data_IF_712839629140
#
_entry.id   IF_712839629140
#
_cell.length_a   1.000
_cell.length_b   1.000
_cell.length_c   1.000
_cell.angle_alpha   90.00
_cell.angle_beta   90.00
_cell.angle_gamma   90.00
#
_symmetry.space_group_name_H-M   'P 1'
#
loop_
_entity.id
_entity.type
_entity.pdbx_description
1 polymer ?
#
# COMPACT_ATOMS: atom_id res chain seq x y z
N UNK A 1 12.01 3.49 5.96
CA UNK A 1 11.58 2.28 6.43
C UNK A 1 12.58 1.08 5.83
N UNK A 2 12.53 -0.14 6.98
CA UNK A 2 13.62 -1.10 6.32
C UNK A 2 12.72 -2.07 6.07
N UNK A 3 13.14 -2.66 4.99
CA UNK A 3 12.70 -4.15 4.20
C UNK A 3 12.42 -5.13 5.45
N UNK A 4 10.94 -6.02 5.35
CA UNK A 4 10.99 -6.81 6.32
C UNK A 4 12.11 -8.49 6.20
N UNK A 5 12.22 -8.91 6.99
CA UNK A 5 13.05 -9.49 7.28
C UNK A 5 13.03 -11.34 6.36
N UNK A 6 11.20 -11.28 5.48
CA UNK A 6 11.44 -11.89 4.72
C UNK A 6 12.42 -12.08 3.37
N UNK A 7 13.13 -10.58 3.14
CA UNK A 7 13.64 -10.51 1.95
C UNK A 7 15.74 -10.45 2.69
N UNK A 8 15.69 -11.26 3.78
CA UNK A 8 16.95 -11.42 3.95
C UNK A 8 17.25 -13.41 3.84
N UNK A 9 17.75 -13.79 2.93
CA UNK A 9 17.95 -15.25 2.94
C UNK A 9 19.27 -15.28 1.72
N UNK A 10 19.86 -16.64 1.77
CA UNK A 10 20.81 -16.60 0.85
C UNK A 10 20.87 -16.61 -0.71
N UNK A 11 21.65 -15.95 -0.77
CA UNK A 11 21.86 -15.89 -2.46
C UNK A 11 23.02 -16.64 -3.00
N UNK A 12 23.05 -17.22 -4.60
CA UNK A 12 22.08 -17.42 -5.56
C UNK A 12 20.90 -18.33 -5.39
N UNK A 13 19.82 -18.21 -5.77
CA UNK A 13 18.94 -19.00 -5.40
C UNK A 13 18.90 -19.71 -7.40
N UNK A 14 19.40 -21.04 -7.21
CA UNK A 14 19.03 -21.72 -8.34
C UNK A 14 18.06 -23.36 -8.46
N UNK A 15 17.87 -23.63 -9.54
CA UNK A 15 17.15 -24.94 -9.40
C UNK A 15 17.80 -26.42 -8.08
N UNK A 16 16.50 -26.46 -7.62
CA UNK A 16 16.34 -27.13 -6.71
C UNK A 16 16.16 -26.74 -5.45
N UNK A 17 16.62 -25.64 -5.26
CA UNK A 17 16.18 -24.88 -4.32
C UNK A 17 14.48 -24.64 -3.89
N UNK A 18 14.10 -24.24 -2.64
CA UNK A 18 12.64 -24.54 -2.24
C UNK A 18 12.53 -23.53 -0.93
N UNK A 19 11.36 -23.46 -0.87
CA UNK A 19 10.73 -22.81 0.81
C UNK A 19 10.46 -21.42 -0.11
N UNK A 20 10.62 -20.45 1.31
CA UNK A 20 9.93 -18.93 0.93
C UNK A 20 10.74 -17.97 0.29
N UNK A 21 11.88 -18.24 0.36
CA UNK A 21 13.37 -17.38 -0.82
C UNK A 21 12.34 -17.80 -1.66
N UNK A 22 11.98 -19.01 -2.32
CA UNK A 22 11.94 -19.23 -3.62
C UNK A 22 10.12 -18.60 -4.07
N UNK A 23 9.50 -18.85 -3.15
CA UNK A 23 7.74 -18.71 -2.86
C UNK A 23 8.15 -16.79 -3.49
N UNK A 24 8.59 -15.94 -2.33
CA UNK A 24 8.75 -14.65 -2.67
C UNK A 24 9.35 -14.12 -4.24
N UNK A 25 10.42 -14.68 -4.79
CA UNK A 25 10.93 -14.97 -6.01
C UNK A 25 9.98 -14.90 -7.02
N UNK A 26 9.28 -15.78 -6.78
CA UNK A 26 7.94 -16.18 -8.03
C UNK A 26 7.13 -15.23 -7.76
N UNK A 27 6.78 -14.67 -6.67
CA UNK A 27 5.92 -13.56 -6.69
C UNK A 27 6.58 -12.50 -7.44
N UNK A 28 7.31 -12.38 -6.67
CA UNK A 28 8.26 -10.95 -7.77
C UNK A 28 7.97 -10.86 -8.86
N UNK A 29 8.38 -12.42 -10.08
CA UNK A 29 8.52 -12.50 -11.14
C UNK A 29 7.25 -12.25 -11.64
N UNK A 30 6.20 -12.80 -10.95
CA UNK A 30 4.47 -12.19 -11.20
C UNK A 30 4.13 -10.89 -11.34
N UNK A 31 4.94 -10.20 -10.39
CA UNK A 31 4.24 -8.47 -10.36
C UNK A 31 5.11 -7.98 -11.80
N UNK A 32 6.33 -8.72 -12.02
CA UNK A 32 7.37 -8.53 -12.92
C UNK A 32 6.28 -8.71 -14.50
N UNK A 33 5.09 -9.44 -14.26
CA UNK A 33 4.87 -9.51 -15.56
C UNK A 33 5.08 -10.93 -16.00
N UNK A 34 5.87 -11.92 -15.48
CA UNK A 34 6.20 -12.99 -16.03
C UNK A 34 5.36 -13.88 -15.34
N UNK A 35 3.98 -14.28 -15.65
CA UNK A 35 3.93 -15.39 -15.55
C UNK A 35 4.18 -17.10 -15.23
N UNK A 36 3.80 -17.52 -13.70
CA UNK A 36 4.55 -18.82 -13.37
C UNK A 36 3.43 -19.20 -11.92
N UNK A 37 3.73 -20.48 -12.09
CA UNK A 37 3.00 -21.06 -10.78
C UNK A 37 3.78 -20.73 -9.21
N UNK A 38 3.40 -20.23 -8.39
CA UNK A 38 3.92 -19.59 -7.21
C UNK A 38 3.64 -20.76 -6.25
N UNK A 39 4.33 -22.01 -5.88
CA UNK A 39 4.61 -23.39 -5.32
C UNK A 39 5.93 -23.50 -4.18
N UNK A 40 7.04 -21.96 -4.56
CA UNK A 40 7.98 -22.21 -3.57
C UNK A 40 9.01 -23.22 -3.92
N UNK A 41 8.95 -23.97 -5.11
CA UNK A 41 10.25 -25.00 -6.06
C UNK A 41 10.47 -24.11 -6.69
N UNK A 42 12.13 -24.12 -6.78
CA UNK A 42 12.79 -23.32 -7.86
C UNK A 42 12.89 -24.51 -8.62
N UNK A 43 12.21 -25.21 -9.72
CA UNK A 43 11.62 -25.86 -10.98
C UNK A 43 12.53 -25.59 -12.10
N UNK A 44 12.37 -26.32 -13.70
CA UNK A 44 12.74 -25.72 -15.01
C UNK A 44 12.12 -24.71 -15.22
N UNK A 45 10.54 -24.16 -15.03
CA UNK A 45 9.81 -23.53 -15.26
C UNK A 45 9.84 -22.44 -14.43
N UNK A 46 10.80 -22.36 -12.99
CA UNK A 46 11.22 -21.05 -12.47
C UNK A 46 12.19 -20.36 -13.04
N UNK A 47 13.37 -21.31 -13.39
CA UNK A 47 14.34 -21.43 -13.63
C UNK A 47 14.24 -20.54 -15.59
N UNK A 48 13.78 -21.16 -16.56
CA UNK A 48 12.72 -20.33 -17.55
C UNK A 48 12.14 -18.83 -16.77
N UNK A 49 11.92 -18.69 -16.43
CA UNK A 49 11.02 -17.10 -16.15
C UNK A 49 12.17 -16.12 -15.22
N UNK A 50 13.12 -16.88 -14.69
CA UNK A 50 14.25 -15.81 -14.26
C UNK A 50 14.82 -15.54 -15.63
N UNK A 51 15.37 -16.58 -16.46
CA UNK A 51 16.09 -16.45 -17.66
C UNK A 51 14.96 -15.23 -18.80
N UNK A 52 13.89 -15.45 -18.86
CA UNK A 52 12.71 -14.47 -19.36
C UNK A 52 12.80 -12.92 -18.60
N UNK A 53 12.81 -12.93 -17.61
CA UNK A 53 12.69 -11.44 -16.95
C UNK A 53 14.19 -11.00 -16.99
N UNK A 54 15.59 -11.68 -16.67
CA UNK A 54 16.99 -11.44 -17.23
C UNK A 54 16.94 -10.52 -18.90
N UNK A 55 16.53 -11.40 -19.41
CA UNK A 55 16.81 -11.01 -20.38
C UNK A 55 15.90 -9.39 -20.86
N UNK A 56 14.72 -9.65 -20.34
CA UNK A 56 13.80 -8.41 -20.67
C UNK A 56 14.62 -7.15 -19.65
N UNK A 57 15.05 -7.64 -18.78
CA UNK A 57 16.05 -6.75 -18.08
C UNK A 57 17.23 -6.10 -18.29
N UNK A 58 17.68 -6.83 -19.95
CA UNK A 58 18.83 -6.79 -19.95
C UNK A 58 20.34 -6.60 -18.88
N UNK A 59 19.97 -7.68 -17.76
CA UNK A 59 20.60 -8.09 -17.54
C UNK A 59 21.60 -9.80 -17.51
N UNK A 60 22.67 -10.25 -16.76
CA UNK A 60 22.54 -11.12 -17.42
C UNK A 60 22.26 -12.66 -17.08
N UNK A 61 22.03 -13.34 -18.35
CA UNK A 61 20.82 -14.23 -18.28
C UNK A 61 21.11 -15.64 -17.79
N UNK A 62 21.88 -15.80 -16.38
CA UNK A 62 22.24 -16.75 -15.38
C UNK A 62 21.32 -18.33 -15.32
N UNK A 63 19.59 -17.75 -15.27
CA UNK A 63 18.41 -18.52 -14.69
C UNK A 63 18.67 -18.53 -13.39
N UNK A 64 19.77 -18.51 -12.57
CA UNK A 64 20.24 -17.73 -11.29
C UNK A 64 19.46 -16.60 -10.64
N UNK A 65 18.93 -16.60 -9.61
CA UNK A 65 18.35 -15.40 -9.18
C UNK A 65 20.13 -14.88 -7.94
N UNK A 66 20.75 -13.79 -8.57
CA UNK A 66 22.06 -13.52 -7.89
C UNK A 66 21.42 -11.97 -7.16
N UNK A 67 22.73 -11.19 -6.38
CA UNK A 67 22.21 -10.00 -6.02
C UNK A 67 21.88 -9.33 -7.11
N UNK A 68 22.10 -8.72 -8.08
CA UNK A 68 21.97 -7.98 -9.39
C UNK A 68 20.55 -8.52 -9.71
N UNK A 69 20.10 -9.84 -9.59
CA UNK A 69 19.09 -10.04 -10.44
C UNK A 69 17.51 -9.66 -8.83
N UNK A 70 17.82 -9.93 -8.19
CA UNK A 70 17.13 -9.87 -6.61
C UNK A 70 16.72 -8.28 -6.96
N UNK A 71 17.84 -7.58 -6.78
CA UNK A 71 17.84 -6.15 -6.41
C UNK A 71 16.67 -5.70 -7.34
N UNK A 72 16.82 -5.91 -8.75
CA UNK A 72 16.11 -5.83 -9.85
C UNK A 72 14.57 -5.96 -9.46
N UNK A 73 13.93 -7.14 -9.33
CA UNK A 73 13.27 -7.76 -9.21
C UNK A 73 12.62 -6.98 -8.22
N UNK A 74 12.96 -7.01 -6.59
CA UNK A 74 12.37 -5.99 -5.41
C UNK A 74 12.34 -4.45 -5.19
N UNK A 75 13.28 -3.92 -6.61
CA UNK A 75 13.17 -2.55 -7.01
C UNK A 75 12.11 -1.64 -6.41
N UNK A 76 10.60 -2.23 -6.94
CA UNK A 76 9.35 -1.40 -6.55
C UNK A 76 9.12 -1.16 -5.32
N UNK A 77 9.45 -1.95 -4.66
CA UNK A 77 9.29 -2.22 -3.20
C UNK A 77 10.26 -0.90 -2.35
N UNK A 78 11.45 -2.01 -2.87
CA UNK A 78 12.80 -0.54 -2.05
C UNK A 78 12.15 1.18 -2.74
N UNK A 79 11.93 1.24 -3.83
CA UNK A 79 11.49 2.48 -4.25
C UNK A 79 10.65 3.26 -3.09
N UNK A 80 9.49 2.45 -3.14
CA UNK A 80 8.10 2.67 -2.03
C UNK A 80 8.47 2.94 -0.90
N UNK A 81 9.65 2.14 -0.59
CA UNK A 81 10.18 2.11 0.97
C UNK A 81 10.98 3.34 1.68
N UNK A 82 11.83 3.73 0.44
CA UNK A 82 12.87 4.50 1.00
C UNK A 82 12.61 6.13 1.56
N UNK A 83 13.44 6.47 2.47
CA UNK A 83 12.79 8.10 2.83
C UNK A 83 12.67 8.89 2.09
N UNK A 84 11.33 9.39 2.30
CA UNK A 84 11.33 10.57 1.46
C UNK A 84 12.18 12.28 1.42
N UNK A 85 12.58 12.38 0.65
CA UNK A 85 13.96 13.38 0.58
C UNK A 85 13.54 14.97 0.74
N UNK A 86 12.13 15.09 1.18
CA UNK A 86 11.68 16.61 1.19
C UNK A 86 11.09 16.80 2.81
N UNK A 87 11.88 17.29 3.72
CA UNK A 87 11.84 17.27 5.26
C UNK A 87 10.66 18.97 5.31
N UNK A 88 10.64 19.60 4.52
CA UNK A 88 10.59 21.23 4.67
C UNK A 88 9.17 21.53 4.78
N UNK A 89 8.27 20.31 4.18
CA UNK A 89 6.87 19.66 3.90
C UNK A 89 5.87 19.56 4.86
N UNK A 90 4.55 20.18 5.21
CA UNK A 90 4.02 19.54 6.25
C UNK A 90 3.76 17.89 6.50
N UNK A 91 2.96 17.35 7.54
CA UNK A 91 2.81 15.90 7.56
C UNK A 91 2.09 15.54 6.62
N UNK A 92 1.03 16.44 6.15
CA UNK A 92 -0.46 15.91 5.30
C UNK A 92 0.43 16.00 4.01
N UNK A 93 1.37 16.62 3.72
CA UNK A 93 1.67 17.23 2.23
C UNK A 93 2.73 15.75 2.01
N UNK A 94 3.72 15.12 3.34
CA UNK A 94 4.37 13.82 2.87
C UNK A 94 3.49 12.79 2.91
N UNK A 95 2.59 12.68 3.56
CA UNK A 95 1.37 11.41 3.11
C UNK A 95 1.21 11.74 1.87
N UNK A 96 0.85 12.52 0.98
CA UNK A 96 0.33 12.79 -0.37
C UNK A 96 1.52 12.18 -1.36
N UNK A 97 2.95 13.17 -0.76
CA UNK A 97 4.27 12.31 -1.39
C UNK A 97 4.31 10.75 -1.49
N UNK A 98 4.16 10.63 -0.11
CA UNK A 98 4.19 9.08 -0.07
C UNK A 98 2.89 7.70 -0.65
N UNK A 99 1.72 8.24 -0.75
CA UNK A 99 0.87 8.12 -1.80
C UNK A 99 1.14 7.87 -3.09
N UNK A 100 1.82 9.65 -3.79
CA UNK A 100 1.74 9.30 -5.04
C UNK A 100 3.06 8.04 -5.32
N UNK A 101 4.41 7.85 -4.65
CA UNK A 101 5.13 6.80 -4.31
C UNK A 101 4.67 5.57 -4.57
N UNK A 102 3.47 5.50 -3.84
CA UNK A 102 3.39 4.27 -3.54
C UNK A 102 2.45 3.50 -5.02
N UNK A 103 1.58 4.36 -5.47
CA UNK A 103 0.81 4.48 -6.21
C UNK A 103 1.26 4.33 -7.65
N UNK A 104 2.78 4.83 -8.07
CA UNK A 104 3.63 4.66 -9.67
C UNK A 104 4.46 3.24 -8.84
N UNK A 105 4.61 2.94 -8.09
CA UNK A 105 4.79 1.68 -7.80
C UNK A 105 4.23 -0.22 -8.08
N UNK A 106 2.84 0.77 -8.87
CA UNK A 106 1.68 -0.14 -8.47
C UNK A 106 1.79 -1.54 -7.67
N UNK A 107 1.69 -0.94 -6.40
CA UNK A 107 1.25 -2.49 -5.45
C UNK A 107 0.37 -3.22 -5.98
N UNK A 108 0.48 -4.57 -5.85
CA UNK A 108 -0.53 -5.33 -6.13
C UNK A 108 -0.88 -6.91 -5.50
N UNK A 109 -1.60 -7.54 -4.99
CA UNK A 109 -1.83 -8.58 -4.73
C UNK A 109 -1.36 -9.51 -5.84
N UNK A 110 -0.61 -10.69 -4.87
CA UNK A 110 -0.25 -12.12 -5.89
C UNK A 110 -0.42 -13.51 -5.51
N UNK A 111 -0.74 -14.39 -5.62
CA UNK A 111 -0.92 -15.76 -5.30
C UNK A 111 -2.33 -15.80 -4.21
N UNK A 112 -3.42 -14.94 -4.77
CA UNK A 112 -4.57 -15.12 -3.58
C UNK A 112 -4.94 -13.90 -3.24
N UNK A 113 -6.09 -13.85 -2.92
CA UNK A 113 -6.92 -12.57 -1.98
C UNK A 113 -6.05 -12.30 -0.92
N UNK A 114 -5.98 -10.59 -0.68
CA UNK A 114 -4.90 -10.22 0.19
C UNK A 114 -3.95 -11.40 0.76
N UNK A 115 -3.05 -11.05 -0.83
CA UNK A 115 -1.79 -12.53 -0.56
C UNK A 115 -0.93 -11.31 -1.53
N UNK A 116 0.75 -11.38 -0.81
CA UNK A 116 1.64 -11.23 -1.71
C UNK A 116 2.83 -10.30 -0.46
N UNK A 117 3.76 -10.08 -1.66
CA UNK A 117 5.08 -8.98 -0.64
C UNK A 117 4.30 -7.91 -0.76
N UNK A 118 3.63 -7.09 -1.54
CA UNK A 118 2.50 -5.56 -0.84
C UNK A 118 2.14 -5.81 0.03
N UNK A 119 1.26 -6.72 0.04
CA UNK A 119 0.01 -6.95 1.25
C UNK A 119 0.69 -7.15 2.79
N UNK A 120 1.77 -7.74 2.65
CA UNK A 120 2.87 -8.35 3.77
C UNK A 120 3.24 -7.41 4.10
N UNK A 121 3.61 -6.12 3.22
CA UNK A 121 4.34 -4.71 3.69
C UNK A 121 3.48 -4.28 4.71
N UNK A 122 2.07 -4.11 3.95
CA UNK A 122 0.95 -3.08 4.41
C UNK A 122 0.09 -3.61 5.79
N UNK A 123 0.63 -5.20 6.25
CA UNK A 123 -0.17 -5.81 7.37
C UNK A 123 0.52 -6.28 8.42
N UNK A 124 2.16 -5.64 8.11
CA UNK A 124 2.75 -6.48 9.48
C UNK A 124 3.22 -7.84 9.05
N UNK A 125 3.35 -8.49 7.92
CA UNK A 125 3.78 -9.99 7.71
C UNK A 125 2.53 -10.67 7.03
N UNK A 126 1.66 -10.06 7.44
CA UNK A 126 -0.03 -10.82 7.24
C UNK A 126 -0.29 -10.71 5.74
N UNK A 127 -0.89 -12.11 5.21
CA UNK A 127 -1.69 -12.37 4.36
C UNK A 127 -2.65 -13.36 4.20
N UNK A 128 -4.08 -13.37 3.51
CA UNK A 128 -4.95 -14.12 3.06
C UNK A 128 -6.07 -13.15 3.27
N UNK A 129 -7.21 -13.89 3.01
CA UNK A 129 -8.57 -13.26 2.88
C UNK A 129 -8.85 -12.94 3.96
N UNK A 130 -8.68 -12.94 4.91
CA UNK A 130 -8.80 -12.23 7.12
C UNK A 130 -8.06 -10.85 6.71
N UNK A 131 -7.15 -10.52 5.40
CA UNK A 131 -6.19 -9.24 6.20
C UNK A 131 -6.67 -8.13 4.81
N UNK A 132 -7.62 -7.95 4.63
CA UNK A 132 -7.79 -5.95 3.59
C UNK A 132 -6.96 -5.12 4.36
N UNK A 133 -6.38 -5.04 3.51
CA UNK A 133 -4.67 -4.16 3.83
C UNK A 133 -4.88 -2.45 3.55
N UNK A 134 -6.68 -2.17 3.26
CA UNK A 134 -6.36 -0.63 2.82
C UNK A 134 -5.95 0.48 4.49
N UNK A 135 -6.40 0.31 5.18
CA UNK A 135 -6.33 0.48 6.65
C UNK A 135 -4.38 0.60 6.80
N UNK A 136 -3.84 -0.85 6.33
CA UNK A 136 -2.58 -1.13 6.46
C UNK A 136 -1.62 -0.27 6.07
N UNK A 137 -1.97 -0.10 3.89
CA UNK A 137 -1.85 0.71 3.28
C UNK A 137 -1.68 2.22 3.73
N UNK A 138 -3.00 3.16 4.28
CA UNK A 138 -2.89 4.04 4.79
C UNK A 138 -1.67 4.35 6.41
N UNK A 139 -1.73 3.17 7.20
CA UNK A 139 -0.72 3.15 8.42
C UNK A 139 0.39 3.23 7.86
N UNK A 140 1.00 2.65 6.84
CA UNK A 140 2.21 2.91 6.00
C UNK A 140 2.45 4.22 5.66
N UNK A 141 1.78 4.47 4.84
CA UNK A 141 1.94 6.17 4.39
C UNK A 141 2.44 6.93 5.70
N UNK A 142 1.62 6.77 6.61
CA UNK A 142 1.74 7.55 7.88
C UNK A 142 3.22 7.60 8.51
N UNK A 143 3.32 6.38 8.62
CA UNK A 143 4.93 6.27 9.08
C UNK A 143 5.96 6.56 8.04
N UNK A 144 5.32 6.94 6.90
CA UNK A 144 6.75 7.19 5.84
C UNK A 144 6.92 8.22 6.17
N UNK A 145 5.92 9.10 6.40
CA UNK A 145 5.68 10.78 6.44
C UNK A 145 6.19 10.98 7.69
N UNK A 146 6.20 10.26 8.70
CA UNK A 146 7.18 11.04 9.98
C UNK A 146 8.51 10.50 9.78
N UNK A 147 8.93 9.37 9.17
CA UNK A 147 10.40 9.07 9.30
C UNK A 147 11.11 10.14 9.05
N UNK A 148 12.30 11.13 9.37
CA UNK A 148 13.05 11.75 10.15
C UNK A 148 12.12 12.85 10.03
N UNK A 149 11.53 13.05 10.94
CA UNK A 149 10.76 14.21 10.79
C UNK A 149 10.62 14.49 12.38
N UNK A 150 10.84 15.55 12.98
CA UNK A 150 10.41 15.70 14.56
C UNK A 150 9.37 15.79 14.91
N UNK A 151 8.80 15.36 16.19
CA UNK A 151 7.76 15.04 16.87
C UNK A 151 6.20 15.57 16.39
N UNK A 152 7.05 17.16 16.14
CA UNK A 152 5.68 18.31 15.68
C UNK A 152 5.05 18.19 14.40
N UNK A 153 6.02 17.53 13.69
CA UNK A 153 5.37 16.98 12.23
C UNK A 153 4.87 15.38 12.09
N UNK A 154 4.35 14.86 13.50
CA UNK A 154 4.19 13.68 13.49
C UNK A 154 2.62 13.18 13.39
N UNK A 155 2.00 12.10 12.60
CA UNK A 155 0.40 11.74 13.30
C UNK A 155 -0.22 12.08 14.18
N UNK A 156 -1.13 12.61 14.12
CA UNK A 156 -2.38 12.66 14.88
C UNK A 156 -2.88 11.88 15.65
N UNK A 157 -2.34 10.55 14.87
CA UNK A 157 -3.02 9.20 14.73
C UNK A 157 -1.98 8.03 15.02
N UNK A 158 -2.37 6.93 15.58
CA UNK A 158 -1.24 5.96 15.60
C UNK A 158 -1.16 4.81 14.50
N UNK A 159 -2.49 5.26 13.76
CA UNK A 159 -2.79 3.89 12.48
C UNK A 159 -3.06 2.49 13.32
N UNK A 160 -3.43 1.48 12.28
CA UNK A 160 -3.87 0.48 12.43
C UNK A 160 -4.31 -0.22 11.28
N UNK A 161 -4.64 -1.53 11.39
CA UNK A 161 -4.99 -2.64 10.05
C UNK A 161 -6.63 -2.11 9.84
N UNK A 162 -6.98 -1.31 10.99
CA UNK A 162 -8.39 -1.54 11.10
C UNK A 162 -9.43 -0.45 10.99
N UNK A 163 -10.13 -0.02 9.96
CA UNK A 163 -10.57 1.37 9.45
C UNK A 163 -11.18 2.09 10.72
N UNK A 164 -12.22 1.11 11.76
CA UNK A 164 -12.46 1.05 12.93
C UNK A 164 -11.81 2.00 13.62
N UNK A 165 -10.79 1.17 13.99
CA UNK A 165 -9.69 1.55 14.96
C UNK A 165 -9.20 3.04 14.95
N UNK A 166 -9.02 3.52 13.36
CA UNK A 166 -8.38 4.75 13.00
C UNK A 166 -9.73 6.00 12.73
N UNK A 167 -11.10 5.75 13.14
CA UNK A 167 -11.58 6.35 13.65
C UNK A 167 -12.04 6.94 14.76
N UNK A 168 -11.61 5.68 15.56
CA UNK A 168 -12.04 5.70 16.84
C UNK A 168 -10.88 6.62 17.53
N UNK A 169 -9.46 6.54 16.89
CA UNK A 169 -8.02 7.11 17.00
C UNK A 169 -8.60 8.82 16.70
N UNK A 170 -9.13 9.00 15.04
CA UNK A 170 -9.09 10.14 15.19
C UNK A 170 -10.13 10.85 15.97
N UNK A 171 -11.36 10.23 16.26
CA UNK A 171 -12.38 10.69 17.07
C UNK A 171 -11.91 11.20 18.50
N UNK A 172 -11.39 10.46 19.51
CA UNK A 172 -10.17 10.79 20.19
C UNK A 172 -9.33 11.83 20.31
N UNK A 173 -9.04 12.29 18.93
CA UNK A 173 -7.84 12.81 18.93
C UNK A 173 -8.44 14.45 18.09
N UNK A 174 -9.76 14.54 18.37
CA UNK A 174 -10.69 15.31 17.85
C UNK A 174 -10.39 16.01 16.38
N UNK A 175 -10.07 14.58 15.71
CA UNK A 175 -10.13 15.05 13.82
C UNK A 175 -10.77 14.55 12.81
N UNK A 176 -11.79 13.81 13.69
CA UNK A 176 -12.79 12.84 12.90
C UNK A 176 -14.24 14.25 12.25
N UNK A 177 -14.47 13.86 11.03
CA UNK A 177 -15.25 14.53 10.18
C UNK A 177 -16.26 13.91 10.05
N UNK A 178 -17.61 13.71 9.99
CA UNK A 178 -18.82 12.92 9.74
C UNK A 178 -19.12 13.29 8.24
N UNK A 179 -19.36 12.61 7.57
CA UNK A 179 -20.06 12.64 6.31
C UNK A 179 -21.49 13.61 6.95
N UNK A 180 -22.17 14.17 7.81
CA UNK A 180 -23.40 15.06 8.11
C UNK A 180 -22.63 15.99 8.01
N UNK A 181 -21.71 16.17 9.02
CA UNK A 181 -20.88 17.77 8.94
C UNK A 181 -20.50 18.02 7.48
N UNK A 182 -19.85 17.32 6.22
CA UNK A 182 -19.57 17.38 5.55
C UNK A 182 -20.97 18.26 4.41
N UNK A 183 -21.90 17.38 4.75
CA UNK A 183 -23.00 17.76 3.71
C UNK A 183 -24.07 18.60 4.10
N UNK A 184 -24.05 19.02 5.97
CA UNK A 184 -24.49 20.23 6.51
C UNK A 184 -23.62 21.34 5.90
N UNK A 185 -22.79 21.49 5.55
CA UNK A 185 -21.64 22.56 5.42
C UNK A 185 -21.06 22.95 6.94
N UNK A 186 -21.49 22.49 8.23
CA UNK A 186 -20.99 22.86 9.55
C UNK A 186 -19.33 22.34 9.31
N UNK A 187 -18.71 21.94 8.56
CA UNK A 187 -17.65 22.53 8.13
C UNK A 187 -17.30 22.67 6.60
N UNK A 188 -16.86 23.91 6.87
CA UNK A 188 -16.44 24.92 5.42
C UNK A 188 -15.60 23.69 4.99
N UNK A 189 -15.07 23.30 3.80
CA UNK A 189 -14.44 22.37 2.81
C UNK A 189 -13.30 23.19 2.08
N UNK A 190 -13.10 24.02 2.44
CA UNK A 190 -12.14 24.98 2.07
C UNK A 190 -11.20 24.87 3.03
N UNK A 191 -11.45 24.62 4.56
CA UNK A 191 -10.71 24.21 5.76
C UNK A 191 -9.63 23.21 5.87
N UNK A 192 -10.26 21.96 4.59
CA UNK A 192 -9.93 20.87 4.91
C UNK A 192 -8.42 20.86 3.79
N UNK A 193 -7.60 20.15 4.15
CA UNK A 193 -6.17 19.91 3.53
C UNK A 193 -5.91 18.44 2.93
N UNK A 194 -5.34 18.62 1.63
CA UNK A 194 -4.73 17.30 1.03
C UNK A 194 -4.10 16.51 1.80
N UNK A 195 -4.10 15.24 1.64
CA UNK A 195 -3.35 14.31 2.85
C UNK A 195 -4.64 14.13 3.56
N UNK A 196 -5.69 14.29 4.02
CA UNK A 196 -6.68 13.97 4.91
C UNK A 196 -7.02 11.93 4.16
N UNK A 197 -7.45 11.46 5.33
CA UNK A 197 -7.70 10.00 5.18
C UNK A 197 -9.52 9.95 4.94
N UNK A 198 -9.86 8.99 4.02
CA UNK A 198 -10.93 9.17 3.92
C UNK A 198 -11.43 7.62 4.89
N UNK A 199 -12.89 7.42 5.66
CA UNK A 199 -13.18 6.22 5.42
C UNK A 199 -14.66 6.27 4.99
N UNK A 200 -15.25 5.05 4.44
CA UNK A 200 -15.96 4.13 4.25
C UNK A 200 -17.15 3.85 4.89
N UNK A 201 -18.24 4.57 5.23
CA UNK A 201 -19.09 4.09 6.29
C UNK A 201 -19.49 2.53 5.74
N UNK A 202 -20.18 1.52 6.67
CA UNK A 202 -20.45 0.31 5.92
C UNK A 202 -21.99 0.71 5.89
N UNK A 203 -22.93 0.72 4.93
CA UNK A 203 -24.00 0.35 4.55
C UNK A 203 -25.18 -0.03 5.26
N UNK A 204 -24.73 -0.94 5.77
CA UNK A 204 -25.59 -2.32 6.85
C UNK A 204 -25.20 -1.77 8.41
N UNK A 205 -24.20 -0.97 8.60
CA UNK A 205 -23.95 -0.83 10.13
C UNK A 205 -23.30 0.76 10.15
N UNK A 206 -23.81 1.65 10.50
CA UNK A 206 -23.64 3.12 10.35
C UNK A 206 -22.34 3.15 11.50
N UNK A 207 -21.88 2.11 12.06
CA UNK A 207 -20.93 2.34 13.74
C UNK A 207 -19.61 2.08 12.61
N UNK A 208 -19.36 1.12 11.73
CA UNK A 208 -18.14 0.63 11.02
C UNK A 208 -17.99 1.14 9.79
N UNK A 209 -16.21 1.13 9.57
CA UNK A 209 -15.94 1.42 8.32
C UNK A 209 -15.39 0.09 7.66
N UNK A 210 -15.75 0.16 6.35
CA UNK A 210 -15.56 -0.93 5.37
C UNK A 210 -14.02 -0.71 4.73
N UNK A 211 -13.71 0.36 4.12
CA UNK A 211 -12.63 0.94 3.37
C UNK A 211 -12.03 2.61 3.44
N UNK A 212 -10.96 2.65 3.03
CA UNK A 212 -9.90 3.99 3.36
C UNK A 212 -8.99 4.21 2.45
N UNK A 213 -8.83 5.32 2.19
CA UNK A 213 -7.08 5.48 1.40
C UNK A 213 -7.07 6.83 1.94
N UNK A 214 -6.17 7.89 1.27
CA UNK A 214 -5.59 9.09 1.28
C UNK A 214 -6.15 9.87 0.26
N UNK A 215 -7.17 11.27 0.44
CA UNK A 215 -7.49 12.28 -0.15
C UNK A 215 -6.54 13.30 -0.65
N UNK A 216 -6.14 13.36 -2.21
CA UNK A 216 -5.18 13.74 -2.93
C UNK A 216 -5.28 15.15 -3.33
N UNK A 217 -6.65 15.50 -3.66
CA UNK A 217 -6.96 16.80 -3.95
C UNK A 217 -9.13 16.98 -3.81
N UNK A 218 -9.26 18.30 -2.90
CA UNK A 218 -10.46 18.16 -2.97
C UNK A 218 -11.56 18.93 -3.99
N UNK A 219 -12.23 18.71 -4.60
CA UNK A 219 -13.08 19.77 -5.25
C UNK A 219 -14.66 19.39 -4.72
N UNK A 220 -15.21 21.17 -5.75
CA UNK A 220 -17.05 21.02 -5.22
C UNK A 220 -18.00 19.50 -4.72
N UNK A 221 -17.74 18.84 -5.84
CA UNK A 221 -18.55 17.63 -5.85
C UNK A 221 -17.99 16.27 -5.39
N UNK A 222 -16.52 16.01 -5.59
CA UNK A 222 -15.97 15.07 -5.10
C UNK A 222 -14.27 15.20 -4.61
N UNK A 223 -13.64 13.72 -4.45
CA UNK A 223 -12.09 14.14 -4.63
C UNK A 223 -11.55 12.97 -5.17
N UNK A 224 -10.00 13.46 -5.35
CA UNK A 224 -9.57 12.69 -5.70
C UNK A 224 -8.57 11.98 -4.63
N UNK A 225 -7.99 10.39 -4.92
CA UNK A 225 -7.60 9.48 -4.08
C UNK A 225 -7.01 8.50 -4.64
N UNK A 226 -6.17 8.13 -3.68
CA UNK A 226 -5.37 7.10 -3.70
C UNK A 226 -5.22 6.26 -2.65
N UNK A 227 -5.80 4.61 -2.60
CA UNK A 227 -6.25 3.67 -1.93
C UNK A 227 -5.73 2.87 -2.68
N UNK A 228 -4.99 1.68 -1.61
CA UNK A 228 -4.63 0.22 -1.66
C UNK A 228 -5.97 -0.44 -0.68
N UNK A 229 -6.27 -1.90 -1.20
CA UNK A 229 -7.18 -2.87 -1.91
C UNK A 229 -8.56 -2.15 -2.65
N UNK A 230 -7.87 -1.64 -3.44
CA UNK A 230 -9.30 -1.68 -4.27
C UNK A 230 -9.03 -1.81 -5.95
N UNK A 231 -9.78 -1.27 -6.87
CA UNK A 231 -9.96 -1.92 -8.19
C UNK A 231 -10.53 -0.87 -9.31
N UNK A 232 -10.09 -0.46 -10.38
CA UNK A 232 -11.32 -0.21 -11.46
C UNK A 232 -12.64 0.32 -11.15
N UNK A 233 -13.04 -1.10 -10.50
CA UNK A 233 -14.94 -1.11 -10.61
C UNK A 233 -15.27 -0.59 -9.23
N UNK A 234 -14.20 -0.18 -7.93
CA UNK A 234 -14.76 0.38 -7.05
C UNK A 234 -15.49 -0.52 -6.05
N UNK A 235 -14.96 -2.01 -5.97
CA UNK A 235 -15.18 -3.11 -5.54
C UNK A 235 -14.85 -3.07 -3.94
N UNK A 236 -15.20 -3.76 -2.59
CA UNK A 236 -14.68 -3.96 -1.76
C UNK A 236 -13.03 -4.83 -1.84
N UNK A 237 -13.59 -5.53 -2.55
CA UNK A 237 -12.40 -6.40 -2.48
C UNK A 237 -11.38 -6.34 -3.86
N UNK A 238 -10.69 -5.13 -3.71
CA UNK A 238 -9.62 -4.69 -4.89
C UNK A 238 -8.93 -5.42 -4.62
N UNK A 239 -7.34 -5.53 -5.55
CA UNK A 239 -6.05 -6.57 -5.27
C UNK A 239 -5.01 -5.57 -5.41
N UNK A 240 -5.42 -3.94 -5.87
CA UNK A 240 -3.85 -2.99 -5.89
C UNK A 240 -4.43 -1.81 -5.39
N UNK A 241 -2.96 -0.80 -5.62
CA UNK A 241 -3.37 0.09 -5.10
C UNK A 241 -3.72 1.25 -6.50
N UNK A 242 -5.07 1.78 -6.45
CA UNK A 242 -5.18 2.88 -7.07
C UNK A 242 -5.54 4.29 -6.98
N UNK A 243 -5.41 4.88 -8.16
CA UNK A 243 -6.34 6.43 -7.97
C UNK A 243 -7.53 6.52 -7.89
N UNK A 244 -8.33 7.22 -7.59
CA UNK A 244 -9.83 7.28 -7.76
C UNK A 244 -10.44 8.57 -8.06
N UNK A 245 -11.53 8.88 -8.47
CA UNK A 245 -12.86 9.81 -8.14
C UNK A 245 -13.81 9.24 -7.06
N UNK A 246 -14.12 9.91 -5.91
CA UNK A 246 -15.19 9.72 -4.75
C UNK A 246 -16.16 10.95 -4.52
N UNK A 247 -17.29 10.32 -5.00
CA UNK A 247 -18.58 11.67 -4.45
C UNK A 247 -17.84 11.36 -2.54
N UNK A 248 -18.39 12.85 -1.92
CA UNK A 248 -18.36 12.69 -0.50
C UNK A 248 -19.70 11.92 0.07
N UNK A 249 -20.63 11.21 -0.70
CA UNK A 249 -21.69 10.73 -0.59
C UNK A 249 -20.63 9.23 0.61
N UNK A 250 -21.80 9.32 2.13
CA UNK A 250 -21.07 8.29 2.86
C UNK A 250 -19.72 8.04 3.25
N UNK A 251 -18.87 9.19 3.25
CA UNK A 251 -17.69 9.46 3.39
C UNK A 251 -17.12 10.23 4.23
N UNK A 252 -16.63 9.53 5.38
CA UNK A 252 -16.05 10.28 6.59
C UNK A 252 -14.96 10.58 6.45
N UNK A 253 -14.09 11.91 6.82
CA UNK A 253 -12.61 12.43 6.66
C UNK A 253 -11.85 11.93 8.09
N UNK A 254 -10.79 12.19 8.14
CA UNK A 254 -9.81 12.46 9.07
C UNK A 254 -8.64 13.36 9.23
N UNK A 255 -8.48 14.47 9.94
CA UNK A 255 -7.78 15.64 9.61
C UNK A 255 -6.22 15.30 9.88
N UNK A 256 -5.29 15.41 8.97
CA UNK A 256 -4.22 14.86 9.37
C UNK A 256 -3.15 16.74 9.65
#
# INVERSE_FOLDING_TARGET
MTLPKEYSFDLPLKRGAKGKAVKLVQEWLSLQGVGLTIDGSFGPATEASVKKYQTARRITTSGRVDRATFDELIAPIVRATSPLTTTSTSFAQRVVQAARIHLKEHPREVGGANAGPWVRLYTGGKEGPAWAWCAGFVTTLLRAAEEGQPDSNHSPIKGSLSCDVLAAQAKKAARFVSDKELSSGAVDRASLKNGAIFLIRNKRNANDWTHTGIVTAFFDEYVETIEGNTNDSGDREGYEVCARRRSYTNMDLIRL
#
